data_IF_896711867832
#
_entry.id   IF_896711867832
#
_cell.length_a   1.000
_cell.length_b   1.000
_cell.length_c   1.000
_cell.angle_alpha   90.00
_cell.angle_beta   90.00
_cell.angle_gamma   90.00
#
_symmetry.space_group_name_H-M   'P 1'
#
loop_
_entity.id
_entity.type
_entity.pdbx_description
1 polymer ?
#
# COMPACT_ATOMS: atom_id res chain seq x y z
N UNK A 1 2.86 7.51 -4.43
CA UNK A 1 3.66 7.37 -3.10
C UNK A 1 5.16 7.58 -3.48
N UNK A 2 6.05 7.07 -4.73
CA UNK A 2 7.70 7.35 -4.29
C UNK A 2 8.22 8.69 -5.19
N UNK A 3 7.40 9.71 -6.12
CA UNK A 3 6.97 10.63 -5.67
C UNK A 3 6.88 11.73 -4.61
N UNK A 4 5.85 11.27 -4.02
CA UNK A 4 6.14 12.34 -2.80
C UNK A 4 7.18 12.24 -1.87
N UNK A 5 7.80 10.97 -1.55
CA UNK A 5 8.92 11.09 -0.79
C UNK A 5 10.09 11.73 -1.81
N UNK A 6 10.29 11.93 -2.57
CA UNK A 6 11.15 12.42 -3.90
C UNK A 6 11.13 14.10 -3.32
N UNK A 7 9.45 14.42 -3.84
CA UNK A 7 9.43 15.91 -3.34
C UNK A 7 9.98 16.27 -1.70
N UNK A 8 9.68 15.62 -0.88
CA UNK A 8 10.42 16.05 0.61
C UNK A 8 11.79 15.50 0.60
N UNK A 9 12.59 15.36 -0.07
CA UNK A 9 13.69 15.13 -0.17
C UNK A 9 14.40 14.06 0.43
N UNK A 10 13.16 13.03 0.47
CA UNK A 10 13.72 11.30 -0.05
C UNK A 10 14.04 10.54 -0.42
N UNK A 11 15.52 10.91 -0.84
CA UNK A 11 15.99 10.07 -2.18
C UNK A 11 15.35 8.73 -2.05
N UNK A 12 15.02 7.60 -2.57
CA UNK A 12 14.50 6.38 -2.76
C UNK A 12 15.87 5.30 -2.60
N UNK A 13 17.55 5.81 -2.42
CA UNK A 13 18.56 5.23 -2.88
C UNK A 13 18.93 3.77 -2.84
N UNK A 14 18.50 3.63 -1.22
CA UNK A 14 18.68 2.28 -0.92
C UNK A 14 17.65 0.89 -1.67
N UNK A 15 16.20 1.76 -2.59
CA UNK A 15 15.57 0.63 -3.69
C UNK A 15 15.83 0.23 -4.51
N UNK A 16 16.57 -1.04 -4.23
CA UNK A 16 17.34 -1.81 -5.45
C UNK A 16 18.28 -3.04 -5.14
N UNK A 17 17.95 -4.08 -6.11
CA UNK A 17 18.16 -5.74 -5.66
C UNK A 17 19.16 -5.81 -4.92
N UNK A 18 20.04 -4.98 -4.58
CA UNK A 18 21.28 -5.26 -3.53
C UNK A 18 20.63 -5.65 -1.91
N UNK A 19 19.52 -4.82 -1.59
CA UNK A 19 19.04 -4.28 -0.57
C UNK A 19 17.49 -5.22 -0.56
N UNK A 20 16.89 -4.73 -1.46
CA UNK A 20 15.11 -5.38 -1.73
C UNK A 20 15.08 -6.29 -2.48
N UNK A 21 14.72 -7.75 -1.94
CA UNK A 21 13.98 -9.28 -2.83
C UNK A 21 12.87 -8.34 -3.39
N UNK A 22 12.65 -8.49 -5.15
CA UNK A 22 11.68 -8.76 -5.79
C UNK A 22 10.36 -9.18 -4.84
N UNK A 23 9.16 -9.30 -4.60
CA UNK A 23 7.95 -9.81 -4.53
C UNK A 23 7.75 -10.63 -4.61
N UNK A 24 7.24 -11.92 -4.36
CA UNK A 24 7.27 -13.50 -4.19
C UNK A 24 6.81 -13.53 -5.64
N UNK A 25 7.51 -14.15 -6.64
CA UNK A 25 6.85 -14.78 -8.11
C UNK A 25 7.19 -13.67 -8.82
N UNK A 26 8.41 -12.85 -8.52
CA UNK A 26 8.36 -11.49 -9.52
C UNK A 26 9.86 -12.31 -9.67
N UNK A 27 10.37 -12.03 -10.54
CA UNK A 27 12.57 -11.89 -11.22
C UNK A 27 13.00 -10.85 -10.90
N UNK A 28 12.07 -9.72 -11.08
CA UNK A 28 13.20 -8.65 -10.85
C UNK A 28 12.38 -7.59 -9.83
N UNK A 29 12.77 -6.65 -9.07
CA UNK A 29 11.86 -5.45 -8.49
C UNK A 29 10.92 -4.88 -9.55
N UNK A 30 9.80 -4.05 -8.71
CA UNK A 30 9.00 -3.23 -9.94
C UNK A 30 9.85 -1.86 -9.70
N UNK A 31 10.29 -1.38 -10.06
CA UNK A 31 11.59 -0.46 -10.36
C UNK A 31 11.54 0.52 -11.46
N UNK A 32 10.90 1.46 -11.47
CA UNK A 32 11.80 2.68 -12.98
C UNK A 32 12.19 3.26 -12.04
N UNK A 33 13.22 4.36 -13.02
CA UNK A 33 13.98 5.87 -12.90
C UNK A 33 13.14 7.18 -13.58
N UNK A 34 12.74 7.78 -12.36
CA UNK A 34 11.74 9.23 -12.07
C UNK A 34 13.02 10.43 -12.04
N UNK A 35 13.30 11.38 -13.35
CA UNK A 35 14.38 12.19 -12.56
C UNK A 35 15.41 11.91 -12.20
N UNK A 36 16.46 10.67 -12.55
CA UNK A 36 17.77 10.17 -11.92
C UNK A 36 16.86 9.26 -10.53
N UNK A 37 16.06 9.57 -10.04
CA UNK A 37 15.19 8.84 -8.68
C UNK A 37 14.66 7.72 -8.46
N UNK A 38 15.05 6.01 -8.02
CA UNK A 38 14.40 5.06 -7.77
C UNK A 38 13.13 5.66 -7.38
N UNK A 39 12.29 4.97 -8.15
CA UNK A 39 10.47 5.07 -8.09
C UNK A 39 10.04 3.43 -8.14
N UNK A 40 9.23 2.51 -6.83
CA UNK A 40 8.92 1.45 -6.62
C UNK A 40 7.38 1.81 -7.67
N UNK A 41 7.29 0.88 -8.25
CA UNK A 41 5.76 0.38 -8.94
C UNK A 41 5.07 -0.62 -8.49
N UNK A 42 5.43 -1.38 -6.83
CA UNK A 42 4.71 -2.03 -6.56
C UNK A 42 4.35 -1.85 -5.26
N UNK A 43 2.86 -2.23 -4.57
CA UNK A 43 2.83 -1.51 -2.56
C UNK A 43 4.11 -2.66 -2.28
N UNK A 44 4.09 -3.70 -2.28
CA UNK A 44 4.73 -5.11 -1.44
C UNK A 44 6.36 -4.23 -1.13
N UNK A 45 6.52 -3.84 -2.40
CA UNK A 45 8.08 -3.65 -2.51
C UNK A 45 8.45 -2.26 -2.02
N UNK A 46 7.29 -1.46 -1.72
CA UNK A 46 7.63 -0.10 -1.18
C UNK A 46 7.37 -0.42 0.62
N UNK A 47 6.68 -0.91 0.83
CA UNK A 47 6.25 -1.27 2.23
C UNK A 47 7.48 -2.38 2.73
N UNK A 48 8.26 -3.51 2.06
CA UNK A 48 9.68 -3.91 2.42
C UNK A 48 10.76 -2.92 2.66
N UNK A 49 10.51 -2.01 1.72
CA UNK A 49 11.39 -0.70 1.55
C UNK A 49 11.06 0.04 3.07
N UNK A 50 10.23 0.43 3.19
CA UNK A 50 9.63 1.19 4.41
C UNK A 50 9.91 0.47 5.46
N UNK A 51 10.19 -0.72 6.09
CA UNK A 51 10.56 -1.28 7.18
C UNK A 51 11.75 -1.56 7.43
N UNK A 52 12.66 -0.85 6.26
CA UNK A 52 14.05 -0.65 6.31
C UNK A 52 14.48 0.71 6.97
N UNK A 53 13.06 1.14 7.66
CA UNK A 53 13.07 2.95 7.94
C UNK A 53 14.16 3.55 7.18
N UNK A 54 14.03 4.01 6.21
CA UNK A 54 15.01 4.58 4.62
C UNK A 54 14.94 5.98 5.03
N UNK A 55 14.16 6.86 6.31
CA UNK A 55 14.44 8.23 6.59
C UNK A 55 14.13 8.41 8.20
N UNK A 56 13.89 9.72 8.79
CA UNK A 56 14.55 10.14 9.97
C UNK A 56 12.68 10.15 10.51
N UNK A 57 12.22 9.98 11.70
CA UNK A 57 11.23 9.75 12.36
C UNK A 57 10.30 8.50 11.74
N UNK A 58 10.21 8.08 10.73
CA UNK A 58 9.66 6.25 10.32
C UNK A 58 9.98 5.56 11.23
N UNK A 59 8.98 5.28 12.08
CA UNK A 59 8.88 4.02 13.36
C UNK A 59 8.75 2.54 12.28
N UNK A 60 8.84 1.59 13.43
CA UNK A 60 8.66 0.19 13.17
C UNK A 60 7.19 0.68 12.83
N UNK A 61 6.64 -0.39 11.75
CA UNK A 61 5.33 -0.48 10.90
C UNK A 61 4.44 -1.34 12.36
N UNK A 62 3.18 -1.35 12.63
CA UNK A 62 2.30 -1.98 13.63
C UNK A 62 1.28 -2.75 12.56
N UNK A 63 1.41 -4.02 12.33
CA UNK A 63 0.29 -4.93 12.15
C UNK A 63 -1.26 -4.60 12.63
N UNK A 64 -1.80 -4.45 11.62
CA UNK A 64 -2.95 -3.83 12.11
C UNK A 64 -4.25 -4.80 11.56
N UNK A 65 -3.54 -6.14 10.80
CA UNK A 65 -4.82 -6.89 10.27
C UNK A 65 -5.37 -7.02 10.88
N UNK A 66 -6.92 -7.24 10.10
CA UNK A 66 -8.34 -7.80 10.74
C UNK A 66 -9.42 -7.05 10.49
N UNK A 67 -10.61 -6.72 11.07
CA UNK A 67 -11.61 -6.49 10.33
C UNK A 67 -11.95 -5.39 11.25
N UNK A 68 -11.21 -5.30 12.37
CA UNK A 68 -10.62 -3.67 13.05
C UNK A 68 -9.50 -3.07 12.69
N UNK A 69 -9.43 -2.96 12.14
CA UNK A 69 -8.24 -2.21 11.26
C UNK A 69 -8.67 -0.17 11.34
N UNK A 70 -9.69 -0.33 11.54
CA UNK A 70 -9.72 1.40 11.21
C UNK A 70 -9.74 1.59 12.38
N UNK A 71 -10.66 1.18 13.14
CA UNK A 71 -10.29 1.87 14.98
C UNK A 71 -9.34 2.15 15.27
N UNK A 72 -8.26 1.12 14.94
CA UNK A 72 -6.55 0.97 15.17
C UNK A 72 -6.04 2.70 14.56
N UNK A 73 -6.59 2.60 13.54
CA UNK A 73 -5.83 4.05 12.43
C UNK A 73 -6.88 5.10 12.91
N UNK A 74 -7.80 5.18 13.35
CA UNK A 74 -8.76 6.25 13.69
C UNK A 74 -7.68 7.38 14.17
N UNK A 75 -7.98 8.45 13.53
CA UNK A 75 -7.29 9.95 14.20
C UNK A 75 -5.88 10.43 14.01
N UNK A 76 -5.48 8.76 13.82
CA UNK A 76 -4.03 8.59 13.16
C UNK A 76 -3.50 9.14 11.72
N UNK A 77 -2.10 9.66 11.78
CA UNK A 77 -1.56 10.02 10.41
C UNK A 77 -0.30 9.14 10.53
N UNK A 78 -0.32 8.90 9.01
CA UNK A 78 0.91 7.93 8.74
C UNK A 78 1.01 7.21 7.19
N UNK A 79 1.62 6.64 6.82
CA UNK A 79 1.48 5.28 5.89
C UNK A 79 0.66 4.37 6.07
N UNK A 80 -0.25 3.88 5.05
CA UNK A 80 -0.89 3.05 5.43
C UNK A 80 -0.65 1.81 4.37
N UNK A 81 -0.69 0.20 4.50
CA UNK A 81 -0.35 -1.06 3.26
C UNK A 81 -1.00 -1.94 3.53
N UNK A 82 -2.27 -2.45 2.62
CA UNK A 82 -2.41 -3.72 2.35
C UNK A 82 -2.24 -4.30 1.34
N UNK A 83 -2.13 -5.94 1.57
CA UNK A 83 -2.05 -6.63 1.01
C UNK A 83 -2.62 -7.66 0.82
N UNK A 84 -2.72 -8.80 -0.99
CA UNK A 84 -3.25 -10.00 -0.60
C UNK A 84 -4.96 -9.80 -0.55
N UNK A 85 -5.38 -8.84 -0.55
CA UNK A 85 -7.08 -8.46 -0.41
C UNK A 85 -7.20 -8.71 -2.10
N UNK A 86 -6.89 -8.36 -3.18
CA UNK A 86 -7.34 -9.34 -4.23
C UNK A 86 -6.17 -9.69 -5.31
N UNK A 87 -6.79 -10.46 -6.44
CA UNK A 87 -6.18 -11.24 -7.49
C UNK A 87 -4.85 -9.82 -8.35
N UNK A 88 -3.85 -10.52 -8.70
CA UNK A 88 -3.00 -9.68 -9.36
C UNK A 88 -3.11 -10.85 -10.62
N UNK A 89 -2.41 -10.35 -11.87
CA UNK A 89 -2.26 -10.92 -13.33
C UNK A 89 -1.11 -12.08 -12.83
N UNK A 90 -1.28 -13.66 -13.02
CA UNK A 90 -0.80 -14.77 -12.75
C UNK A 90 -0.54 -14.65 -11.34
N UNK A 91 -1.37 -14.62 -10.34
CA UNK A 91 -1.91 -15.05 -9.00
C UNK A 91 -2.80 -16.60 -9.17
N UNK A 92 -2.45 -17.63 -8.34
CA UNK A 92 -3.31 -18.50 -8.25
C UNK A 92 -4.71 -18.05 -7.36
N UNK A 93 -5.55 -18.51 -7.18
CA UNK A 93 -6.92 -18.16 -6.70
C UNK A 93 -6.45 -18.27 -4.93
N UNK A 94 -5.70 -19.00 -4.53
CA UNK A 94 -5.09 -19.19 -3.29
C UNK A 94 -3.70 -18.22 -3.15
N UNK A 95 -3.29 -17.71 -3.92
CA UNK A 95 -1.77 -16.77 -3.69
C UNK A 95 -2.00 -15.09 -3.86
N UNK A 96 -3.28 -14.78 -3.82
CA UNK A 96 -3.38 -13.19 -4.37
C UNK A 96 -2.22 -12.24 -3.62
N UNK A 97 -2.04 -11.23 -4.39
CA UNK A 97 -0.29 -10.88 -4.23
C UNK A 97 -0.91 -9.24 -4.34
N UNK A 98 -2.00 -8.66 -4.75
CA UNK A 98 -2.43 -7.69 -4.93
C UNK A 98 -2.36 -6.81 -3.50
N UNK A 99 -1.90 -5.79 -3.89
CA UNK A 99 -1.51 -4.86 -2.72
C UNK A 99 -1.67 -3.11 -2.99
N UNK A 100 -1.86 -2.17 -2.02
CA UNK A 100 -1.93 -0.68 -2.21
C UNK A 100 -1.24 0.01 -0.85
N UNK A 101 -0.49 0.43 -1.11
CA UNK A 101 0.23 1.74 -0.09
C UNK A 101 0.10 3.11 -0.01
N UNK A 102 -0.81 4.00 0.51
CA UNK A 102 -0.90 5.20 0.55
C UNK A 102 -0.61 5.71 1.93
N UNK A 103 -0.74 7.22 1.86
CA UNK A 103 -0.83 8.22 3.01
C UNK A 103 -2.19 8.41 3.43
N UNK A 104 -2.37 8.46 4.74
CA UNK A 104 -3.06 7.97 5.63
C UNK A 104 -3.14 9.66 6.33
N UNK A 105 -4.70 10.30 6.66
CA UNK A 105 -4.64 11.95 7.06
C UNK A 105 -5.70 11.52 8.13
N UNK A 106 -5.84 10.80 8.33
CA UNK A 106 -7.20 11.11 9.73
C UNK A 106 -8.55 10.75 8.85
N UNK A 107 -8.57 11.49 7.47
CA UNK A 107 -9.86 11.52 7.07
C UNK A 107 -9.76 11.06 5.35
N UNK A 108 -8.92 11.10 4.57
CA UNK A 108 -8.76 10.40 3.29
C UNK A 108 -7.42 10.36 3.27
N UNK A 109 -7.52 9.40 2.18
CA UNK A 109 -6.22 8.68 1.37
C UNK A 109 -6.63 9.49 0.10
N UNK A 110 -4.96 10.02 -0.38
CA UNK A 110 -4.87 10.76 -1.57
C UNK A 110 -6.54 11.07 -2.42
N UNK A 111 -7.04 12.30 -2.46
CA UNK A 111 -8.31 12.76 -2.78
C UNK A 111 -8.86 12.05 -4.31
N UNK A 112 -9.71 11.01 -4.53
CA UNK A 112 -10.50 10.68 -5.32
C UNK A 112 -11.83 9.77 -4.93
N UNK A 113 -12.55 10.59 -5.71
CA UNK A 113 -14.29 10.19 -5.24
C UNK A 113 -14.06 8.29 -4.60
N UNK A 114 -13.54 7.57 -5.32
CA UNK A 114 -12.95 6.46 -5.17
C UNK A 114 -12.12 5.50 -4.66
N UNK A 115 -11.15 6.97 -4.09
CA UNK A 115 -10.25 6.44 -2.68
C UNK A 115 -11.74 6.70 -1.48
N UNK A 116 -12.06 7.93 -1.76
CA UNK A 116 -13.43 8.40 -0.75
C UNK A 116 -13.97 7.11 -0.52
N UNK A 117 -15.18 6.29 -1.20
CA UNK A 117 -15.76 5.47 -1.01
C UNK A 117 -15.09 4.15 -0.50
N UNK A 118 -14.30 3.85 -0.87
CA UNK A 118 -13.17 2.46 -0.99
C UNK A 118 -12.58 2.36 0.83
N UNK A 119 -12.09 3.55 1.33
CA UNK A 119 -11.36 4.02 2.72
C UNK A 119 -11.68 4.15 3.59
N UNK A 120 -13.15 5.73 3.60
CA UNK A 120 -13.62 6.23 4.79
C UNK A 120 -15.12 5.46 5.16
N UNK A 121 -15.68 4.76 4.29
CA UNK A 121 -16.99 4.39 4.09
C UNK A 121 -16.64 3.22 4.66
N UNK A 122 -15.73 2.11 4.19
CA UNK A 122 -15.45 0.64 4.19
C UNK A 122 -16.53 0.20 3.66
N UNK A 123 -16.99 0.54 2.55
CA UNK A 123 -17.42 0.32 1.59
C UNK A 123 -16.92 -1.46 0.94
N UNK A 124 -17.36 -2.05 1.50
CA UNK A 124 -16.21 -3.84 1.17
C UNK A 124 -17.25 -4.50 -0.33
N UNK A 125 -17.95 -4.07 -0.96
CA UNK A 125 -18.98 -3.81 -2.16
C UNK A 125 -19.71 -2.97 -2.63
N UNK A 126 -19.02 -2.61 -3.61
CA UNK A 126 -19.99 -1.64 -4.51
C UNK A 126 -20.52 -2.56 -5.88
N UNK A 127 -21.40 -2.31 -6.00
CA UNK A 127 -21.73 -3.80 -7.76
C UNK A 127 -21.98 -2.87 -8.65
N UNK A 128 -21.12 -3.45 -9.71
CA UNK A 128 -21.04 -2.35 -10.69
C UNK A 128 -22.37 -2.22 -11.62
N UNK A 129 -23.00 -1.58 -11.68
CA UNK A 129 -24.31 -1.20 -12.55
C UNK A 129 -24.22 -2.03 -13.99
N UNK A 130 -23.12 -2.04 -14.35
CA UNK A 130 -23.05 -2.51 -15.97
C UNK A 130 -22.36 -4.20 -15.93
N UNK A 131 -21.76 -4.13 -15.10
CA UNK A 131 -21.01 -5.76 -14.44
C UNK A 131 -21.44 -6.41 -13.76
N UNK A 132 -22.62 -7.73 -13.45
CA UNK A 132 -23.04 -7.82 -12.32
C UNK A 132 -21.74 -8.40 -10.87
N UNK A 133 -21.14 -7.96 -10.93
CA UNK A 133 -19.72 -8.03 -10.40
C UNK A 133 -19.11 -7.16 -8.98
N UNK A 134 -18.54 -7.43 -8.32
CA UNK A 134 -18.39 -5.90 -7.17
C UNK A 134 -17.04 -5.60 -7.69
N UNK A 135 -17.32 -4.27 -7.69
CA UNK A 135 -16.39 -2.91 -8.52
C UNK A 135 -14.72 -3.31 -7.66
N UNK A 136 -14.85 -3.72 -6.02
CA UNK A 136 -13.63 -3.80 -5.23
C UNK A 136 -14.16 -5.26 -4.43
N UNK A 137 -12.96 -5.21 -3.79
CA UNK A 137 -12.76 -6.49 -2.76
C UNK A 137 -12.64 -5.74 -1.56
N UNK A 138 -13.01 -6.62 -0.37
CA UNK A 138 -13.09 -6.13 0.61
C UNK A 138 -11.53 -6.03 1.44
N UNK A 139 -11.19 -5.09 1.64
CA UNK A 139 -10.01 -4.52 2.44
C UNK A 139 -9.56 -5.43 3.57
N UNK A 140 -10.33 -5.77 4.46
CA UNK A 140 -10.65 -6.49 5.72
C UNK A 140 -9.85 -7.71 5.37
N UNK A 141 -10.07 -8.25 4.12
CA UNK A 141 -9.73 -9.48 3.62
C UNK A 141 -8.18 -9.54 2.95
N UNK A 142 -7.53 -8.48 3.39
CA UNK A 142 -6.10 -8.30 3.48
C UNK A 142 -5.61 -9.62 4.34
N UNK A 143 -4.51 -10.05 3.99
CA UNK A 143 -3.34 -10.94 4.39
C UNK A 143 -2.70 -10.46 5.64
N UNK A 144 -2.30 -9.10 5.21
CA UNK A 144 -1.24 -8.08 5.88
C UNK A 144 -2.38 -6.44 5.56
N UNK A 145 -2.05 -6.09 7.26
CA UNK A 145 -2.06 -4.41 6.77
C UNK A 145 -1.21 -3.95 7.90
N UNK A 146 -0.48 -3.18 7.55
CA UNK A 146 0.49 -2.38 7.78
C UNK A 146 0.68 -0.98 7.95
N UNK A 147 0.77 -0.28 9.56
CA UNK A 147 0.69 1.07 9.81
C UNK A 147 1.81 1.85 10.15
N UNK A 148 2.22 2.80 9.35
CA UNK A 148 3.63 3.15 9.80
C UNK A 148 3.26 5.16 10.58
N UNK A 149 2.82 4.97 11.48
CA UNK A 149 2.22 6.31 11.83
C UNK A 149 3.50 7.44 11.93
N UNK A 150 3.26 8.65 11.42
CA UNK A 150 3.85 9.47 11.30
C UNK A 150 3.10 10.81 11.87
N UNK A 151 4.81 11.33 12.83
CA UNK A 151 3.96 12.22 13.72
C UNK A 151 4.21 13.94 13.49
#
# INVERSE_FOLDING_TARGET
MSVTFHSIGSDMKSFSQNVLKPMPGKKTLGRLILGGKATATRAYELAEWLKLRPFLGLGKPENITGPDWQDKVKKRTGIIYFFGYWRQDGDSADALSGGHIDLWNKDTLTPSVVNFLRFRIGMSRFRNPLTNNNWFSDLANSKEILFWEVK
#
